data_IF_154136561125
#
_entry.id   IF_154136561125
#
_cell.length_a   1.000
_cell.length_b   1.000
_cell.length_c   1.000
_cell.angle_alpha   90.00
_cell.angle_beta   90.00
_cell.angle_gamma   90.00
#
_symmetry.space_group_name_H-M   'P 1'
#
loop_
_entity.id
_entity.type
_entity.pdbx_description
1 polymer ?
#
# COMPACT_ATOMS: atom_id res chain seq x y z
N UNK A 1 -37.42 40.16 -57.78
CA UNK A 1 -36.13 39.59 -57.93
C UNK A 1 -34.98 40.04 -57.09
N UNK A 2 -34.31 38.93 -56.61
CA UNK A 2 -33.48 39.10 -55.45
C UNK A 2 -32.58 39.71 -56.10
N UNK A 3 -32.25 40.47 -54.56
CA UNK A 3 -30.73 40.42 -54.01
C UNK A 3 -30.72 41.01 -52.65
N UNK A 4 -29.51 39.97 -51.93
CA UNK A 4 -29.18 40.08 -50.60
C UNK A 4 -28.14 40.99 -50.47
N UNK A 5 -27.49 41.77 -49.36
CA UNK A 5 -26.54 42.18 -48.93
C UNK A 5 -26.61 42.64 -47.50
N UNK A 6 -25.29 41.96 -46.87
CA UNK A 6 -25.12 41.57 -45.37
C UNK A 6 -24.27 42.33 -45.40
N UNK A 7 -23.64 43.48 -44.52
CA UNK A 7 -22.76 44.33 -43.79
C UNK A 7 -23.35 44.94 -42.52
N UNK A 8 -23.20 45.23 -40.97
CA UNK A 8 -21.67 44.82 -40.42
C UNK A 8 -21.71 46.03 -39.62
N UNK A 9 -21.51 45.33 -38.43
CA UNK A 9 -20.88 46.25 -36.81
C UNK A 9 -20.31 47.60 -36.91
N UNK A 10 -20.42 48.39 -36.67
CA UNK A 10 -19.13 49.95 -36.16
C UNK A 10 -19.76 50.46 -34.72
N UNK A 11 -18.88 50.03 -34.28
CA UNK A 11 -18.71 51.15 -33.22
C UNK A 11 -18.88 52.11 -32.64
N UNK A 12 -19.48 52.71 -31.76
CA UNK A 12 -19.75 54.17 -31.15
C UNK A 12 -18.73 54.69 -29.65
N UNK A 13 -17.63 54.97 -29.58
CA UNK A 13 -16.98 55.61 -28.55
C UNK A 13 -17.76 56.71 -28.36
N UNK A 14 -17.89 56.92 -26.63
CA UNK A 14 -17.83 58.60 -26.29
C UNK A 14 -16.91 58.32 -24.88
N UNK A 15 -15.92 59.03 -24.73
CA UNK A 15 -15.09 59.34 -23.66
C UNK A 15 -15.60 60.39 -22.21
N UNK A 16 -15.09 60.11 -21.46
CA UNK A 16 -14.82 61.26 -20.52
C UNK A 16 -15.15 60.83 -18.66
N UNK A 17 -14.31 60.54 -18.14
CA UNK A 17 -13.03 61.44 -16.95
C UNK A 17 -12.06 60.54 -16.20
N UNK A 18 -10.52 60.92 -16.19
CA UNK A 18 -9.61 60.43 -15.51
C UNK A 18 -9.73 60.75 -14.34
N UNK A 19 -9.26 59.35 -13.50
CA UNK A 19 -8.63 59.97 -12.25
C UNK A 19 -7.47 58.98 -12.57
N UNK A 20 -6.01 59.32 -12.31
CA UNK A 20 -4.76 58.65 -12.11
C UNK A 20 -4.47 58.47 -11.12
N UNK A 21 -4.58 56.99 -10.49
CA UNK A 21 -3.86 56.29 -9.38
C UNK A 21 -2.84 55.31 -9.67
N UNK A 22 -1.97 55.63 -9.11
CA UNK A 22 -0.62 55.27 -9.04
C UNK A 22 -0.09 53.81 -9.00
N UNK A 23 0.52 53.08 -9.38
CA UNK A 23 0.91 51.44 -9.65
C UNK A 23 0.71 51.10 -8.24
N UNK A 24 0.33 50.05 -7.70
CA UNK A 24 1.04 48.84 -7.14
C UNK A 24 1.11 47.56 -7.93
N UNK A 25 2.07 47.08 -7.63
CA UNK A 25 2.11 45.95 -8.02
C UNK A 25 1.28 44.57 -7.89
N UNK A 26 0.40 44.08 -8.77
CA UNK A 26 0.00 43.23 -8.57
C UNK A 26 1.31 41.80 -9.08
N UNK A 27 1.15 41.49 -7.50
CA UNK A 27 1.97 40.23 -7.52
C UNK A 27 1.59 39.31 -7.99
N UNK A 28 1.29 38.68 -9.02
CA UNK A 28 1.36 37.22 -9.25
C UNK A 28 1.46 36.27 -8.23
N UNK A 29 0.35 36.30 -7.52
CA UNK A 29 0.52 34.77 -6.87
C UNK A 29 0.30 33.67 -7.89
N UNK A 30 0.85 33.41 -8.64
CA UNK A 30 0.76 31.58 -8.67
C UNK A 30 1.24 31.15 -7.39
N UNK A 31 -0.13 30.89 -7.66
CA UNK A 31 -0.61 29.75 -7.00
C UNK A 31 -0.01 28.15 -7.72
N UNK A 32 0.54 28.18 -7.03
CA UNK A 32 1.25 26.25 -8.09
C UNK A 32 -0.04 25.60 -7.19
N UNK A 33 -0.82 25.10 -7.89
CA UNK A 33 -2.08 24.31 -8.03
C UNK A 33 -1.81 23.37 -7.82
N UNK A 34 -0.96 22.90 -7.15
CA UNK A 34 -0.80 21.43 -7.48
C UNK A 34 -2.05 20.42 -8.01
N UNK A 35 -2.09 20.17 -8.78
CA UNK A 35 -2.96 19.11 -9.19
C UNK A 35 -3.20 18.17 -8.82
N UNK A 36 -4.18 18.45 -8.05
CA UNK A 36 -4.61 16.94 -7.38
C UNK A 36 -4.73 15.99 -8.03
N UNK A 37 -4.38 15.15 -7.23
CA UNK A 37 -4.37 13.80 -8.29
C UNK A 37 -6.07 13.50 -8.09
N UNK A 38 -6.66 13.38 -9.42
CA UNK A 38 -7.86 13.37 -9.55
C UNK A 38 -7.65 11.53 -9.43
N UNK A 39 -8.67 11.45 -8.28
CA UNK A 39 -8.50 10.06 -7.93
C UNK A 39 -8.85 9.23 -9.44
N UNK A 40 -8.02 8.55 -10.50
CA UNK A 40 -7.77 7.87 -11.67
C UNK A 40 -8.76 7.06 -10.84
N UNK A 41 -9.36 6.37 -12.02
CA UNK A 41 -10.28 5.24 -11.37
C UNK A 41 -9.51 3.55 -11.67
N UNK A 42 -8.79 4.17 -9.96
CA UNK A 42 -8.08 2.71 -9.59
C UNK A 42 -9.10 1.18 -9.57
N UNK A 43 -8.37 0.62 -10.27
CA UNK A 43 -9.34 -0.74 -11.00
C UNK A 43 -8.18 -2.12 -10.82
N UNK A 44 -6.98 -1.42 -10.27
CA UNK A 44 -5.75 -2.40 -10.48
C UNK A 44 -5.19 -2.62 -9.11
N UNK A 45 -4.69 -3.71 -8.41
CA UNK A 45 -3.87 -3.43 -7.08
C UNK A 45 -3.17 -4.79 -6.68
N UNK A 46 -1.83 -4.39 -6.77
CA UNK A 46 -1.42 -5.76 -6.21
C UNK A 46 -0.09 -5.27 -5.26
N UNK A 47 -0.65 -6.42 -3.70
CA UNK A 47 -0.12 -6.27 -2.56
C UNK A 47 0.90 -7.30 -2.22
N UNK A 48 1.90 -7.11 -1.77
CA UNK A 48 3.01 -7.98 -2.16
C UNK A 48 3.62 -7.96 -0.36
N UNK A 49 3.70 -8.95 0.03
CA UNK A 49 4.27 -9.29 1.17
C UNK A 49 5.83 -10.01 1.41
N UNK A 50 6.58 -9.20 1.89
CA UNK A 50 8.04 -10.04 2.14
C UNK A 50 7.89 -10.34 3.59
N UNK A 51 8.01 -12.10 3.97
CA UNK A 51 7.94 -11.97 5.18
C UNK A 51 9.14 -11.84 6.25
N UNK A 52 8.75 -11.45 7.28
CA UNK A 52 9.94 -11.25 7.97
C UNK A 52 11.06 -10.11 8.06
N UNK A 53 10.79 -9.09 7.28
CA UNK A 53 12.03 -8.15 7.08
C UNK A 53 11.58 -7.04 7.69
N UNK A 54 13.41 -6.90 8.23
CA UNK A 54 13.97 -5.94 9.59
C UNK A 54 14.16 -4.14 8.70
N UNK A 55 13.02 -3.58 9.08
CA UNK A 55 13.25 -2.19 8.38
C UNK A 55 14.44 -2.03 8.67
N UNK A 56 15.58 -2.01 9.48
CA UNK A 56 16.43 -1.14 9.46
C UNK A 56 17.67 -1.82 8.58
N UNK A 57 17.57 -3.45 7.99
CA UNK A 57 18.31 -4.04 7.34
C UNK A 57 17.91 -3.55 5.43
N UNK A 58 16.22 -3.27 5.77
CA UNK A 58 15.85 -2.99 4.36
C UNK A 58 16.87 -1.73 4.34
N UNK A 59 16.21 -1.18 5.14
CA UNK A 59 17.15 0.43 4.49
C UNK A 59 18.58 0.87 4.45
N UNK A 60 19.11 -0.18 4.68
CA UNK A 60 20.82 -0.23 4.75
C UNK A 60 21.14 -1.27 3.36
N UNK A 61 20.03 -1.91 2.68
CA UNK A 61 20.30 -2.17 1.00
C UNK A 61 19.66 -1.43 0.35
N UNK A 62 18.72 -0.68 0.69
CA UNK A 62 18.24 0.53 -0.08
C UNK A 62 19.25 1.55 -0.14
N UNK A 63 20.06 1.63 1.06
CA UNK A 63 21.13 2.93 0.79
C UNK A 63 22.21 2.61 -0.09
N UNK A 64 22.52 1.23 0.13
CA UNK A 64 24.05 0.50 -1.22
C UNK A 64 23.21 0.11 -2.58
N UNK A 65 22.02 0.67 -2.81
CA UNK A 65 21.90 0.24 -3.97
C UNK A 65 21.68 -1.18 -4.59
N UNK A 66 21.06 -2.02 -3.35
CA UNK A 66 20.89 -3.50 -3.72
C UNK A 66 19.34 -4.22 -4.13
N UNK A 67 18.64 -3.06 -3.83
CA UNK A 67 17.33 -3.41 -4.14
C UNK A 67 16.38 -2.36 -5.16
N UNK A 68 17.11 -2.84 -6.10
CA UNK A 68 16.73 -1.81 -7.27
C UNK A 68 15.14 -1.40 -8.03
N UNK A 69 14.62 -3.08 -7.99
CA UNK A 69 13.46 -2.92 -8.28
C UNK A 69 12.48 -1.62 -7.12
N UNK A 70 12.34 -2.34 -6.06
CA UNK A 70 11.87 -1.83 -5.00
C UNK A 70 12.70 -0.18 -4.56
N UNK A 71 13.78 0.28 -5.09
CA UNK A 71 13.99 1.26 -5.02
C UNK A 71 13.09 2.36 -6.39
N UNK A 72 13.41 1.83 -7.84
CA UNK A 72 12.04 2.33 -9.00
C UNK A 72 10.42 2.68 -7.93
N UNK A 73 10.14 1.80 -7.30
CA UNK A 73 8.83 2.15 -6.90
C UNK A 73 8.87 3.59 -5.96
N UNK A 74 9.71 3.08 -5.17
CA UNK A 74 9.92 4.55 -3.92
C UNK A 74 9.79 5.73 -4.91
N UNK A 75 10.88 5.63 -5.76
CA UNK A 75 10.86 7.04 -6.72
C UNK A 75 10.25 7.21 -7.36
N UNK A 76 9.63 6.48 -7.79
CA UNK A 76 8.16 6.86 -8.31
C UNK A 76 6.65 7.54 -7.67
N UNK A 77 6.95 6.80 -6.32
CA UNK A 77 6.16 7.25 -5.10
C UNK A 77 6.48 7.07 -3.60
N UNK A 78 6.25 6.40 -2.60
CA UNK A 78 6.53 6.68 -1.31
C UNK A 78 7.27 5.36 -0.55
N UNK A 79 7.83 5.45 0.53
CA UNK A 79 8.17 4.49 1.34
C UNK A 79 7.83 5.06 2.90
N UNK A 80 7.19 4.66 3.77
CA UNK A 80 7.06 5.36 4.95
C UNK A 80 6.66 4.16 6.21
N UNK A 81 6.70 4.21 7.99
CA UNK A 81 7.03 3.09 8.24
C UNK A 81 5.39 3.08 8.69
N UNK A 82 5.01 2.22 9.64
CA UNK A 82 3.84 1.85 9.93
C UNK A 82 4.38 0.70 11.22
N UNK A 83 3.76 0.64 11.97
CA UNK A 83 3.74 -0.48 13.08
C UNK A 83 2.64 -1.59 13.90
N UNK A 84 2.81 -2.72 14.16
CA UNK A 84 2.16 -3.58 14.71
C UNK A 84 1.75 -2.93 15.95
N UNK A 85 0.37 -2.69 16.04
CA UNK A 85 -0.61 -2.20 17.27
C UNK A 85 -1.38 -3.15 17.53
N UNK A 86 -2.19 -4.03 16.83
CA UNK A 86 -2.78 -4.91 17.23
C UNK A 86 -3.07 -6.43 17.56
N UNK A 87 -1.78 -6.80 17.38
CA UNK A 87 -1.89 -8.34 17.80
C UNK A 87 -0.14 -8.37 18.89
N UNK A 88 0.04 -9.10 19.52
CA UNK A 88 1.07 -8.95 20.67
C UNK A 88 2.33 -9.84 20.17
N UNK A 89 1.69 -10.79 19.11
CA UNK A 89 2.87 -11.93 18.13
C UNK A 89 3.46 -11.54 17.47
N UNK A 90 4.53 -11.38 17.08
CA UNK A 90 4.99 -11.02 15.57
C UNK A 90 5.52 -12.12 15.07
N UNK A 91 4.26 -12.77 14.41
CA UNK A 91 4.55 -14.26 13.84
C UNK A 91 3.83 -14.28 12.49
N UNK A 92 3.91 -14.67 11.33
CA UNK A 92 3.39 -14.90 10.19
C UNK A 92 1.47 -14.65 10.10
N UNK A 93 0.95 -15.08 10.67
CA UNK A 93 -0.10 -15.97 10.90
C UNK A 93 -1.05 -13.87 11.55
N UNK A 94 -0.76 -13.54 12.68
CA UNK A 94 -0.99 -12.98 12.89
C UNK A 94 -1.05 -11.40 12.48
N UNK A 95 -0.08 -11.15 11.52
CA UNK A 95 0.25 -9.93 10.71
C UNK A 95 -0.35 -9.89 9.40
N UNK A 96 -0.22 -11.40 8.42
CA UNK A 96 -1.06 -11.53 7.64
C UNK A 96 -2.88 -10.96 7.95
N UNK A 97 -3.33 -11.52 9.05
CA UNK A 97 -4.32 -11.46 9.48
C UNK A 97 -4.86 -9.95 9.83
N UNK A 98 -4.12 -9.25 10.68
CA UNK A 98 -4.46 -7.67 10.16
C UNK A 98 -4.23 -6.97 8.79
N UNK A 99 -2.58 -7.14 7.59
CA UNK A 99 -2.52 -6.58 6.70
C UNK A 99 -4.49 -7.07 5.57
N UNK A 100 -4.63 -8.07 5.71
CA UNK A 100 -5.72 -8.77 5.36
C UNK A 100 -7.18 -8.98 5.64
N UNK A 101 -7.06 -8.25 6.59
CA UNK A 101 -8.62 -7.87 7.23
C UNK A 101 -8.98 -6.30 7.63
N UNK A 102 -7.85 -6.01 8.57
CA UNK A 102 -7.68 -4.63 8.60
C UNK A 102 -8.49 -4.35 10.07
N UNK A 103 -8.26 -5.74 10.55
CA UNK A 103 -8.31 -6.06 12.17
C UNK A 103 -7.71 -6.64 13.35
N UNK A 104 -7.44 -6.22 14.08
CA UNK A 104 -6.21 -6.53 15.00
C UNK A 104 -6.59 -8.24 15.55
N UNK A 105 -6.34 -8.89 16.55
CA UNK A 105 -6.24 -9.59 17.02
C UNK A 105 -7.47 -10.21 18.17
N UNK A 106 -8.11 -9.13 18.25
CA UNK A 106 -9.15 -9.17 18.92
C UNK A 106 -10.58 -9.11 18.46
N UNK A 107 -10.47 -8.73 17.43
CA UNK A 107 -11.31 -9.23 16.24
C UNK A 107 -11.34 -9.81 15.56
N UNK A 108 -10.28 -10.19 14.80
CA UNK A 108 -9.60 -11.41 13.94
C UNK A 108 -9.67 -12.77 14.56
N UNK A 109 -9.26 -12.69 15.98
CA UNK A 109 -9.07 -14.05 16.72
C UNK A 109 -7.81 -14.51 16.52
N UNK A 110 -6.88 -14.17 15.34
CA UNK A 110 -6.00 -14.82 15.12
C UNK A 110 -4.59 -13.83 15.82
N UNK A 111 -3.94 -15.05 17.01
CA UNK A 111 -3.35 -14.33 17.53
C UNK A 111 -2.13 -14.96 17.77
N UNK A 112 -1.63 -15.76 16.77
CA UNK A 112 -0.02 -16.75 16.58
C UNK A 112 -0.43 -17.69 15.49
N UNK A 113 0.12 -18.59 15.23
CA UNK A 113 0.22 -19.56 14.03
C UNK A 113 0.12 -20.48 13.94
N UNK A 114 -1.11 -20.87 15.08
CA UNK A 114 -1.76 -21.77 14.96
C UNK A 114 -2.60 -22.16 13.68
N UNK A 115 -2.67 -23.79 13.54
CA UNK A 115 -3.75 -23.91 12.90
C UNK A 115 -4.76 -23.79 12.75
N UNK A 116 -5.94 -24.02 12.12
CA UNK A 116 -7.09 -24.17 12.11
C UNK A 116 -7.86 -22.83 12.85
N UNK A 117 -7.34 -21.77 12.55
CA UNK A 117 -7.89 -20.32 13.39
C UNK A 117 -7.78 -19.79 11.41
N UNK A 118 -9.28 -19.34 11.54
CA UNK A 118 -9.69 -18.84 10.21
C UNK A 118 -9.75 -17.25 10.41
N UNK A 119 -10.11 -16.27 9.92
CA UNK A 119 -11.01 -15.09 10.01
C UNK A 119 -11.32 -15.24 9.81
N UNK A 120 -12.81 -14.62 10.77
CA UNK A 120 -14.28 -14.33 11.01
C UNK A 120 -14.68 -14.38 9.45
N UNK A 121 -16.09 -14.55 9.08
CA UNK A 121 -16.60 -14.91 7.80
C UNK A 121 -17.03 -13.27 7.56
N UNK A 122 -16.71 -13.31 6.42
CA UNK A 122 -16.69 -11.33 5.70
C UNK A 122 -15.83 -10.66 6.33
N UNK A 123 -14.62 -10.71 6.70
CA UNK A 123 -13.47 -10.01 7.67
C UNK A 123 -12.52 -10.02 6.27
N UNK A 124 -12.09 -10.96 5.73
CA UNK A 124 -11.25 -10.42 4.63
C UNK A 124 -11.33 -9.71 3.85
N UNK A 125 -10.38 -9.00 3.08
CA UNK A 125 -10.42 -8.24 1.88
C UNK A 125 -10.73 -8.62 0.84
N UNK A 126 -10.70 -9.69 0.24
CA UNK A 126 -11.23 -10.50 -0.09
C UNK A 126 -12.47 -11.04 -0.17
N UNK A 127 -13.45 -11.44 0.41
CA UNK A 127 -14.64 -11.56 0.86
C UNK A 127 -15.14 -9.94 0.56
N UNK A 128 -14.61 -9.33 1.38
CA UNK A 128 -15.84 -7.65 1.28
C UNK A 128 -15.16 -6.72 0.01
N UNK A 129 -14.02 -7.24 -0.59
CA UNK A 129 -14.09 -6.65 -2.30
C UNK A 129 -14.85 -7.46 -3.49
N UNK A 130 -15.45 -8.77 -3.32
CA UNK A 130 -15.94 -9.59 -3.78
C UNK A 130 -17.26 -9.31 -3.64
N UNK A 131 -17.69 -9.19 -2.33
CA UNK A 131 -19.07 -8.60 -1.75
C UNK A 131 -19.46 -7.13 -2.65
N UNK A 132 -18.58 -6.29 -2.35
CA UNK A 132 -18.39 -4.40 -2.67
C UNK A 132 -18.11 -4.27 -4.41
N UNK A 133 -17.63 -4.79 -5.17
CA UNK A 133 -16.90 -4.26 -6.03
C UNK A 133 -17.20 -5.54 -7.61
N UNK A 134 -18.53 -5.16 -8.34
CA UNK A 134 -18.65 -5.86 -9.29
C UNK A 134 -17.49 -6.46 -10.50
N UNK A 135 -17.49 -7.03 -10.83
CA UNK A 135 -16.48 -7.65 -11.59
C UNK A 135 -15.04 -7.58 -11.67
N UNK A 136 -15.10 -7.51 -10.44
CA UNK A 136 -13.41 -7.40 -9.61
C UNK A 136 -12.97 -8.65 -9.73
N UNK A 137 -11.85 -9.11 -9.91
CA UNK A 137 -11.10 -9.98 -9.85
C UNK A 137 -10.38 -10.11 -8.74
N UNK A 138 -9.98 -11.28 -7.65
CA UNK A 138 -9.34 -11.28 -7.01
C UNK A 138 -8.48 -12.67 -7.05
N UNK A 139 -7.02 -12.46 -6.27
CA UNK A 139 -6.29 -13.60 -6.57
C UNK A 139 -5.11 -13.24 -5.35
N UNK A 140 -5.16 -14.75 -5.09
CA UNK A 140 -3.91 -14.86 -3.41
C UNK A 140 -2.82 -15.71 -4.19
N UNK A 141 -1.44 -15.47 -3.56
CA UNK A 141 0.14 -16.16 -4.78
C UNK A 141 0.61 -16.51 -2.88
N UNK A 142 1.09 -17.94 -2.51
CA UNK A 142 1.72 -17.82 -1.55
C UNK A 142 2.73 -18.51 -1.40
N UNK A 143 4.30 -17.70 -1.02
CA UNK A 143 5.50 -18.98 -1.36
C UNK A 143 5.36 -20.03 -0.25
N UNK A 144 4.65 -19.47 0.93
CA UNK A 144 4.71 -20.52 1.76
C UNK A 144 2.98 -21.00 2.32
N UNK A 145 2.82 -22.28 2.52
CA UNK A 145 2.00 -23.13 2.97
C UNK A 145 1.78 -23.62 3.98
N UNK A 146 1.68 -23.39 4.42
CA UNK A 146 1.73 -23.89 6.04
C UNK A 146 0.08 -24.65 6.82
N UNK A 147 -0.47 -25.00 7.77
CA UNK A 147 -1.96 -25.38 8.46
C UNK A 147 -2.26 -23.71 8.48
N UNK A 148 -1.63 -22.64 8.59
CA UNK A 148 -2.25 -21.42 9.06
C UNK A 148 -2.10 -20.75 8.07
N UNK A 149 -1.14 -19.99 7.10
CA UNK A 149 -1.44 -19.20 5.55
C UNK A 149 -1.02 -19.94 4.70
N UNK A 150 -1.99 -20.19 3.54
CA UNK A 150 -3.00 -19.37 3.34
C UNK A 150 -4.25 -20.19 3.99
N UNK A 151 -4.00 -21.22 4.45
CA UNK A 151 -4.33 -22.72 4.51
C UNK A 151 -6.08 -22.40 5.77
N UNK A 152 -5.85 -22.35 6.59
CA UNK A 152 -6.95 -21.63 7.94
C UNK A 152 -7.31 -20.26 7.58
N UNK A 153 -6.37 -19.72 7.73
CA UNK A 153 -6.57 -18.17 7.68
C UNK A 153 -7.39 -17.20 6.56
N UNK A 154 -7.50 -17.57 5.53
CA UNK A 154 -8.18 -17.63 4.20
C UNK A 154 -8.88 -18.84 3.47
N UNK A 155 -9.44 -19.54 4.45
CA UNK A 155 -10.34 -20.73 4.42
C UNK A 155 -11.57 -20.61 3.65
N UNK A 156 -12.40 -18.83 4.50
CA UNK A 156 -13.99 -18.83 3.71
C UNK A 156 -13.62 -18.16 2.40
N UNK A 157 -12.28 -17.18 2.21
CA UNK A 157 -12.60 -16.93 0.85
C UNK A 157 -11.64 -17.38 -0.48
N UNK A 158 -11.31 -18.96 -0.01
CA UNK A 158 -10.53 -19.62 -1.11
C UNK A 158 -11.28 -19.79 -1.98
N UNK A 159 -12.55 -20.38 -1.74
CA UNK A 159 -13.64 -21.35 -2.95
C UNK A 159 -14.11 -19.51 -3.94
N UNK A 160 -13.73 -18.27 -3.29
CA UNK A 160 -14.26 -16.97 -4.55
C UNK A 160 -13.18 -16.72 -5.00
N UNK A 161 -11.86 -16.81 -4.75
CA UNK A 161 -10.33 -16.57 -5.27
C UNK A 161 -10.18 -17.39 -6.35
N UNK A 162 -8.95 -16.52 -7.33
CA UNK A 162 -7.97 -17.30 -7.62
C UNK A 162 -7.18 -17.60 -6.58
N UNK A 163 -6.38 -18.59 -6.81
CA UNK A 163 -5.50 -18.78 -5.60
C UNK A 163 -4.56 -19.95 -5.63
N UNK A 164 -3.22 -19.78 -5.74
CA UNK A 164 -2.29 -20.52 -6.01
C UNK A 164 -1.46 -20.55 -4.43
N UNK A 165 -0.71 -21.90 -3.81
CA UNK A 165 -0.18 -21.88 -2.71
C UNK A 165 1.00 -22.95 -2.92
N UNK A 166 2.36 -22.76 -2.52
CA UNK A 166 3.35 -23.35 -2.29
C UNK A 166 3.48 -24.36 -1.16
N UNK A 167 3.08 -25.75 -1.57
CA UNK A 167 3.29 -26.59 -0.34
C UNK A 167 4.59 -27.80 0.09
N UNK A 168 5.41 -27.35 -1.16
CA UNK A 168 6.98 -28.07 -0.94
C UNK A 168 7.73 -27.44 -0.16
N UNK A 169 7.36 -26.78 0.98
CA UNK A 169 7.75 -26.47 2.08
C UNK A 169 7.28 -27.51 3.52
N UNK A 170 6.28 -28.25 3.16
CA UNK A 170 6.22 -29.49 4.21
C UNK A 170 7.10 -30.50 4.10
N UNK A 171 8.38 -30.07 4.82
CA UNK A 171 9.53 -31.09 5.18
C UNK A 171 10.60 -30.20 5.26
N UNK A 172 10.71 -28.99 5.33
CA UNK A 172 12.25 -28.62 5.54
C UNK A 172 13.21 -28.22 4.43
N UNK A 173 12.57 -28.42 3.35
CA UNK A 173 13.79 -28.21 1.86
C UNK A 173 13.31 -27.10 1.47
N UNK A 174 14.04 -25.74 1.21
CA UNK A 174 14.22 -24.91 0.29
C UNK A 174 14.67 -24.94 -0.94
N UNK A 175 14.25 -26.43 -1.22
CA UNK A 175 14.92 -26.92 -2.54
C UNK A 175 13.79 -26.88 -3.54
N UNK A 176 12.76 -25.88 -3.93
CA UNK A 176 12.05 -26.15 -5.04
C UNK A 176 12.31 -24.47 -5.03
N UNK A 177 13.10 -24.27 -6.83
CA UNK A 177 12.79 -22.97 -7.11
C UNK A 177 11.45 -22.68 -7.12
N UNK A 178 10.14 -23.23 -7.36
CA UNK A 178 9.01 -22.34 -7.14
C UNK A 178 8.56 -21.79 -6.02
N UNK A 179 9.48 -22.35 -5.01
CA UNK A 179 8.81 -22.08 -3.61
C UNK A 179 9.52 -20.05 -3.66
N UNK A 180 10.62 -20.18 -3.76
CA UNK A 180 11.25 -18.66 -3.77
C UNK A 180 10.83 -17.30 -4.65
N UNK A 181 11.10 -16.58 -4.45
CA UNK A 181 10.06 -15.24 -4.91
C UNK A 181 10.06 -14.83 -6.29
N UNK A 182 11.09 -15.61 -7.48
CA UNK A 182 10.67 -15.57 -8.64
C UNK A 182 9.88 -16.61 -9.23
N UNK A 183 9.85 -17.88 -8.25
CA UNK A 183 8.49 -18.65 -8.93
C UNK A 183 7.09 -18.36 -8.20
N UNK A 184 7.41 -18.00 -7.32
CA UNK A 184 5.83 -17.15 -6.62
C UNK A 184 5.74 -16.21 -7.48
N UNK A 185 6.32 -15.72 -8.28
CA UNK A 185 6.18 -14.28 -9.25
C UNK A 185 5.40 -14.80 -10.44
N UNK A 186 6.02 -15.69 -10.96
CA UNK A 186 5.67 -16.59 -12.17
C UNK A 186 4.42 -17.37 -12.19
N UNK A 187 4.01 -17.83 -11.16
CA UNK A 187 2.94 -17.94 -10.43
C UNK A 187 2.00 -16.99 -10.62
N UNK A 188 2.17 -15.43 -10.08
CA UNK A 188 1.34 -14.36 -10.53
C UNK A 188 1.21 -13.55 -11.61
N UNK A 189 2.03 -14.09 -12.84
CA UNK A 189 2.30 -13.90 -13.73
C UNK A 189 0.77 -14.57 -14.54
N UNK A 190 0.29 -16.10 -14.02
CA UNK A 190 -1.18 -16.67 -14.49
C UNK A 190 -2.26 -16.28 -14.03
N UNK A 191 -2.17 -15.41 -12.91
CA UNK A 191 -3.41 -14.61 -12.63
C UNK A 191 -3.49 -13.28 -13.74
N UNK A 192 -2.21 -12.58 -13.69
CA UNK A 192 -2.64 -11.58 -14.87
C UNK A 192 -2.61 -11.64 -16.05
N UNK A 193 -1.78 -12.86 -16.52
CA UNK A 193 -2.50 -13.25 -18.05
C UNK A 193 -4.07 -13.36 -18.36
N UNK A 194 -4.79 -13.81 -17.46
CA UNK A 194 -6.02 -13.81 -17.05
C UNK A 194 -6.75 -12.94 -16.76
N UNK A 195 -6.32 -11.84 -15.74
CA UNK A 195 -7.58 -11.15 -15.28
C UNK A 195 -6.74 -9.57 -15.44
N UNK A 196 -5.32 -9.10 -16.11
CA UNK A 196 -4.64 -7.82 -16.04
C UNK A 196 -5.33 -6.96 -17.37
N UNK A 197 -6.19 -7.54 -17.99
CA UNK A 197 -6.89 -6.53 -18.80
C UNK A 197 -8.14 -5.82 -17.93
N UNK A 198 -8.67 -6.56 -16.92
CA UNK A 198 -10.10 -6.50 -15.97
C UNK A 198 -9.07 -5.55 -14.87
N UNK A 199 -10.42 -5.02 -13.93
CA UNK A 199 -9.71 -4.45 -12.59
C UNK A 199 -9.73 -5.93 -11.58
N UNK A 200 -8.46 -5.61 -11.18
CA UNK A 200 -8.56 -7.06 -9.75
C UNK A 200 -7.82 -6.25 -8.42
N UNK A 201 -7.59 -7.27 -7.18
CA UNK A 201 -6.75 -7.01 -6.50
C UNK A 201 -5.98 -8.79 -6.35
N UNK A 202 -4.65 -8.10 -5.99
CA UNK A 202 -3.59 -9.45 -6.13
C UNK A 202 -2.94 -9.38 -5.11
N UNK A 203 -2.80 -10.36 -3.90
CA UNK A 203 -2.22 -10.82 -3.12
C UNK A 203 -0.72 -11.68 -3.53
N UNK A 204 0.52 -10.90 -3.04
CA UNK A 204 1.43 -12.24 -3.50
C UNK A 204 2.67 -12.08 -2.11
N UNK A 205 2.68 -13.25 -1.34
CA UNK A 205 3.81 -13.50 -0.56
C UNK A 205 4.95 -13.95 -0.79
N UNK A 206 6.11 -13.12 -0.59
CA UNK A 206 7.28 -14.00 -0.77
C UNK A 206 7.94 -14.03 0.64
N UNK A 207 8.15 -15.85 0.86
CA UNK A 207 8.58 -16.30 1.88
C UNK A 207 10.24 -16.12 2.18
N UNK A 208 10.70 -15.84 1.67
CA UNK A 208 12.11 -15.64 1.45
C UNK A 208 13.09 -14.80 2.47
N UNK A 209 12.67 -14.23 3.16
CA UNK A 209 13.86 -13.57 4.31
C UNK A 209 13.34 -14.08 5.17
N UNK A 210 12.04 -13.74 5.69
CA UNK A 210 11.73 -15.12 6.98
C UNK A 210 12.60 -16.32 7.33
N UNK A 211 12.32 -17.59 6.10
CA UNK A 211 13.00 -18.17 5.75
C UNK A 211 14.74 -18.80 6.04
N UNK A 212 15.42 -17.13 5.01
CA UNK A 212 16.55 -17.16 4.94
C UNK A 212 17.32 -17.02 6.60
N UNK A 213 16.42 -15.94 7.25
CA UNK A 213 16.56 -15.87 8.96
C UNK A 213 16.38 -16.42 9.40
N UNK A 214 15.19 -17.33 9.41
CA UNK A 214 15.24 -18.64 10.76
C UNK A 214 16.46 -19.38 10.54
N UNK A 215 17.59 -19.79 9.35
CA UNK A 215 17.74 -21.06 8.94
C UNK A 215 19.67 -19.79 9.52
N UNK A 216 19.48 -18.93 8.88
CA UNK A 216 20.85 -18.54 8.60
C UNK A 216 20.88 -17.08 9.53
N UNK A 217 19.88 -16.67 9.74
CA UNK A 217 20.20 -15.14 11.01
C UNK A 217 19.45 -14.28 10.18
N UNK A 218 19.23 -13.21 10.75
CA UNK A 218 19.21 -11.97 9.66
C UNK A 218 20.00 -10.91 9.29
N UNK A 219 21.72 -11.31 10.03
CA UNK A 219 23.00 -10.49 9.66
C UNK A 219 23.74 -11.28 9.06
N UNK A 220 22.97 -12.45 8.05
CA UNK A 220 23.66 -13.90 7.51
C UNK A 220 23.65 -12.56 6.13
N UNK A 221 24.77 -13.01 5.05
CA UNK A 221 24.12 -12.96 3.73
C UNK A 221 23.51 -13.52 3.36
N UNK A 222 22.83 -14.70 3.60
CA UNK A 222 21.99 -15.44 3.01
C UNK A 222 20.68 -14.92 3.05
N UNK A 223 20.49 -13.76 4.38
CA UNK A 223 19.09 -12.86 4.67
C UNK A 223 19.11 -12.31 3.76
N UNK A 224 20.45 -11.58 3.18
CA UNK A 224 20.45 -10.00 2.51
C UNK A 224 20.02 -11.02 1.23
N UNK A 225 20.77 -12.01 0.92
CA UNK A 225 20.85 -12.36 -0.80
C UNK A 225 19.54 -12.92 -0.66
N UNK A 226 18.19 -13.09 0.16
CA UNK A 226 16.84 -13.49 0.23
C UNK A 226 15.88 -12.35 -0.15
N UNK A 227 16.47 -10.85 0.23
CA UNK A 227 15.93 -9.68 -0.01
C UNK A 227 16.01 -9.49 -1.09
N UNK A 228 17.32 -9.64 -1.97
CA UNK A 228 17.55 -9.77 -3.56
C UNK A 228 16.79 -10.20 -3.91
N UNK A 229 16.60 -11.84 -4.01
CA UNK A 229 15.56 -12.73 -4.68
C UNK A 229 13.88 -12.22 -4.29
N UNK A 230 13.38 -11.17 -3.41
CA UNK A 230 12.56 -11.02 -3.10
C UNK A 230 12.31 -9.62 -4.04
N UNK A 231 13.36 -8.72 -3.98
CA UNK A 231 13.23 -7.76 -4.99
C UNK A 231 12.99 -8.09 -6.78
N UNK A 232 14.11 -9.29 -7.16
CA UNK A 232 13.74 -9.45 -8.42
C UNK A 232 12.32 -10.20 -8.83
N UNK A 233 11.26 -11.01 -7.50
CA UNK A 233 10.38 -11.03 -7.54
C UNK A 233 9.50 -10.11 -7.88
N UNK A 234 9.61 -8.64 -7.67
CA UNK A 234 9.33 -7.55 -7.33
C UNK A 234 9.07 -7.46 -9.05
N UNK A 235 10.33 -7.05 -9.37
CA UNK A 235 10.86 -7.18 -10.53
C UNK A 235 9.84 -7.58 -11.63
N UNK A 236 10.30 -8.92 -11.79
CA UNK A 236 8.95 -10.44 -12.41
C UNK A 236 7.62 -9.30 -12.54
N UNK A 237 6.99 -9.36 -11.28
CA UNK A 237 5.41 -8.94 -11.78
C UNK A 237 5.23 -7.15 -11.97
N UNK A 238 6.18 -6.49 -11.40
CA UNK A 238 6.05 -4.73 -12.48
C UNK A 238 6.25 -4.57 -14.10
N UNK A 239 7.16 -6.04 -14.65
CA UNK A 239 7.60 -5.65 -15.91
C UNK A 239 6.12 -6.42 -16.42
N UNK A 240 6.25 -7.12 -15.78
CA UNK A 240 4.38 -8.13 -16.25
C UNK A 240 3.15 -7.00 -16.69
N UNK A 241 3.26 -6.08 -15.61
CA UNK A 241 2.42 -5.06 -15.36
C UNK A 241 2.46 -3.82 -16.85
N UNK A 242 3.76 -3.80 -16.98
CA UNK A 242 4.19 -2.74 -18.60
C UNK A 242 3.63 -3.55 -19.30
N UNK A 243 4.26 -4.46 -19.94
CA UNK A 243 3.68 -5.49 -20.89
C UNK A 243 2.79 -5.86 -21.52
N UNK A 244 1.81 -5.67 -20.25
CA UNK A 244 0.55 -5.63 -20.11
C UNK A 244 -0.36 -4.21 -20.38
N UNK A 245 0.57 -3.20 -20.38
CA UNK A 245 0.14 -2.05 -20.33
C UNK A 245 -0.65 -0.89 -19.28
N UNK A 246 -0.86 -1.90 -18.49
CA UNK A 246 -1.71 -1.24 -17.43
C UNK A 246 -0.67 -1.18 -15.64
N UNK A 247 0.71 -1.09 -16.12
CA UNK A 247 1.44 -0.17 -15.12
C UNK A 247 1.03 0.98 -14.20
N UNK A 248 0.74 1.62 -15.59
CA UNK A 248 0.50 3.04 -14.57
C UNK A 248 -0.85 3.11 -14.38
N UNK A 249 -2.07 1.99 -14.39
CA UNK A 249 -3.12 2.14 -13.86
C UNK A 249 -3.13 1.41 -12.71
N UNK A 250 -2.01 0.51 -12.01
CA UNK A 250 -1.92 -0.04 -11.24
C UNK A 250 -1.08 0.35 -9.88
N UNK A 251 -1.81 0.37 -8.81
CA UNK A 251 -1.43 0.39 -7.51
C UNK A 251 -0.41 -0.52 -6.99
N UNK A 252 0.46 -0.44 -6.92
CA UNK A 252 1.81 -1.24 -6.30
C UNK A 252 2.12 -1.20 -4.88
N UNK A 253 2.04 -2.05 -4.25
CA UNK A 253 1.40 -2.42 -2.92
C UNK A 253 2.99 -3.25 -2.08
N UNK A 254 3.82 -2.37 -1.32
CA UNK A 254 5.18 -3.69 -0.69
C UNK A 254 5.17 -3.43 0.90
N UNK A 255 5.01 -4.48 1.30
CA UNK A 255 5.21 -4.22 2.83
C UNK A 255 5.61 -5.77 3.33
N UNK A 256 5.68 -5.44 4.84
CA UNK A 256 6.40 -7.11 5.61
C UNK A 256 4.78 -7.03 6.69
N UNK A 257 5.06 -8.45 7.05
CA UNK A 257 4.31 -8.97 8.28
C UNK A 257 4.58 -8.53 9.65
N UNK A 258 5.79 -9.10 9.86
CA UNK A 258 6.80 -8.63 10.81
C UNK A 258 8.21 -8.22 10.54
N UNK A 259 8.96 -7.89 12.01
CA UNK A 259 10.50 -7.62 11.56
C UNK A 259 11.28 -9.19 11.46
N UNK A 260 12.39 -8.94 12.50
CA UNK A 260 13.21 -9.87 12.94
C UNK A 260 14.03 -9.51 13.44
N UNK A 261 14.60 -10.10 14.97
CA UNK A 261 15.69 -9.79 15.34
C UNK A 261 17.30 -9.32 15.24
N UNK A 262 18.04 -8.66 15.74
CA UNK A 262 19.05 -7.93 14.89
C UNK A 262 20.28 -8.94 15.40
N UNK A 263 20.50 -9.17 13.94
CA UNK A 263 21.91 -10.98 13.55
C UNK A 263 21.35 -12.15 14.62
N UNK A 264 19.51 -12.13 14.34
CA UNK A 264 19.05 -13.08 15.15
C UNK A 264 18.52 -14.33 14.01
N UNK A 265 18.47 -14.91 14.73
CA UNK A 265 17.22 -16.16 14.33
C UNK A 265 15.68 -16.36 14.36
N UNK A 266 15.13 -15.50 14.90
CA UNK A 266 13.70 -15.61 16.08
C UNK A 266 13.34 -14.15 15.58
N UNK A 267 11.88 -14.38 15.51
CA UNK A 267 11.29 -13.50 15.78
C UNK A 267 9.86 -12.52 16.57
N UNK A 268 10.11 -13.14 17.49
CA UNK A 268 9.12 -12.98 18.78
C UNK A 268 9.75 -12.64 20.00
N UNK A 269 11.05 -12.20 20.28
CA UNK A 269 11.30 -11.85 21.58
C UNK A 269 11.47 -10.29 21.61
N UNK A 270 10.37 -9.97 22.72
CA UNK A 270 9.81 -9.27 23.23
C UNK A 270 8.66 -8.39 21.94
N UNK A 271 8.56 -9.39 21.19
CA UNK A 271 7.05 -9.04 20.81
C UNK A 271 6.85 -6.94 20.18
N UNK A 272 5.71 -6.90 20.17
CA UNK A 272 5.68 -5.70 20.29
C UNK A 272 6.35 -4.82 20.73
N UNK A 273 6.80 -4.65 21.82
CA UNK A 273 8.10 -3.87 22.50
C UNK A 273 9.16 -3.90 21.89
N UNK A 274 9.84 -4.96 20.83
CA UNK A 274 10.91 -4.88 20.40
C UNK A 274 10.72 -4.09 18.70
N UNK A 275 10.95 -2.75 18.51
CA UNK A 275 10.69 -2.46 17.70
C UNK A 275 11.45 -2.74 15.93
N UNK A 276 12.18 -3.73 16.40
CA UNK A 276 13.19 -4.48 15.57
C UNK A 276 11.71 -5.32 14.55
N UNK A 277 11.10 -5.67 15.70
CA UNK A 277 10.06 -6.82 15.41
C UNK A 277 8.90 -6.06 14.91
N UNK A 278 8.41 -4.45 15.60
CA UNK A 278 7.02 -4.05 15.32
C UNK A 278 7.12 -2.98 14.20
N UNK A 279 8.23 -2.27 14.24
CA UNK A 279 8.79 -1.42 12.98
C UNK A 279 8.44 -2.19 11.50
N UNK A 280 7.50 -1.35 10.51
CA UNK A 280 7.07 -2.44 9.32
C UNK A 280 7.63 -1.29 8.67
N UNK A 281 7.63 -1.45 7.27
CA UNK A 281 7.61 -0.30 5.72
C UNK A 281 6.30 -0.55 5.22
N UNK A 282 5.89 0.27 4.84
CA UNK A 282 5.14 0.45 3.08
C UNK A 282 5.49 0.97 2.41
N UNK A 283 5.86 0.29 0.79
CA UNK A 283 6.20 1.13 -0.07
C UNK A 283 5.37 1.21 -1.06
N UNK A 284 5.02 1.73 -2.11
CA UNK A 284 3.84 2.29 -3.13
C UNK A 284 4.75 2.85 -4.34
N UNK A 285 4.22 2.82 -5.54
CA UNK A 285 4.36 3.44 -6.71
C UNK A 285 3.46 4.48 -6.93
N UNK A 286 2.59 4.90 -6.15
CA UNK A 286 2.39 5.95 -5.69
C UNK A 286 2.58 7.00 -4.93
N UNK A 287 2.30 8.15 -4.96
CA UNK A 287 2.59 8.93 -3.58
C UNK A 287 1.67 9.33 -3.04
N UNK A 288 0.78 8.86 -2.20
CA UNK A 288 -0.27 9.27 -0.94
C UNK A 288 0.12 10.25 -0.44
N UNK A 289 -0.57 11.32 -0.26
CA UNK A 289 -0.14 12.22 0.77
C UNK A 289 -0.40 11.54 2.51
N UNK A 290 0.18 11.49 3.38
CA UNK A 290 0.35 11.25 4.83
C UNK A 290 -0.47 11.87 5.35
N UNK A 291 -2.09 11.47 5.69
CA UNK A 291 -2.77 11.70 6.69
C UNK A 291 -2.40 12.05 8.20
N UNK A 292 -1.34 11.29 8.73
CA UNK A 292 -1.02 11.17 10.07
C UNK A 292 0.35 10.65 9.58
N UNK A 293 1.39 11.16 10.40
CA UNK A 293 2.34 10.57 10.82
C UNK A 293 2.44 10.25 12.13
N UNK A 294 2.93 8.96 12.70
CA UNK A 294 2.99 8.55 13.85
C UNK A 294 2.30 7.22 14.25
N UNK A 295 0.85 7.33 13.67
CA UNK A 295 -0.14 6.54 13.77
C UNK A 295 -0.86 5.87 13.00
N UNK A 296 0.22 5.30 12.24
CA UNK A 296 -0.21 4.37 11.06
C UNK A 296 0.14 2.99 11.07
N UNK A 297 -0.50 1.93 10.85
CA UNK A 297 -0.65 0.39 11.58
C UNK A 297 -0.95 -1.00 10.69
N UNK A 298 -0.07 -1.68 10.42
CA UNK A 298 -0.43 -2.60 9.51
C UNK A 298 -1.84 -3.48 9.37
N UNK A 299 -2.65 -2.83 10.11
CA UNK A 299 -4.31 -2.85 9.82
C UNK A 299 -4.71 -1.98 9.03
N UNK A 300 -3.93 -0.86 8.24
CA UNK A 300 -4.15 0.42 7.30
C UNK A 300 -3.99 -0.25 5.89
N UNK A 301 -3.37 -1.17 5.81
CA UNK A 301 -2.89 -1.76 4.42
C UNK A 301 -4.57 -2.00 3.80
N UNK A 302 -4.68 -2.72 4.62
CA UNK A 302 -6.80 -3.36 3.80
C UNK A 302 -7.51 -1.92 4.35
N UNK A 303 -6.96 -1.65 4.77
CA UNK A 303 -8.10 -0.33 4.60
C UNK A 303 -7.98 0.61 3.47
N UNK A 304 -6.44 0.89 3.15
CA UNK A 304 -6.09 1.56 2.25
C UNK A 304 -6.63 0.69 0.49
N UNK A 305 -6.64 -0.75 0.85
CA UNK A 305 -6.87 -1.08 -0.30
C UNK A 305 -8.45 -0.80 -0.45
N UNK A 306 -9.34 -0.45 0.93
CA UNK A 306 -10.66 -0.52 0.02
C UNK A 306 -11.13 0.99 -0.30
N UNK A 307 -10.24 1.83 0.61
CA UNK A 307 -10.64 3.37 -0.33
C UNK A 307 -9.98 3.21 -1.33
N UNK A 308 -8.68 2.31 -2.13
CA UNK A 308 -7.86 2.29 -3.45
C UNK A 308 -9.27 2.02 -4.49
N UNK A 309 -10.47 1.08 -3.91
CA UNK A 309 -11.13 0.28 -4.48
C UNK A 309 -12.87 1.15 -4.26
N UNK A 310 -12.74 2.45 -3.77
CA UNK A 310 -13.92 3.15 -3.43
C UNK A 310 -15.09 2.49 -2.74
N UNK A 311 -14.58 1.31 -1.90
CA UNK A 311 -15.79 0.69 -1.09
C UNK A 311 -15.87 1.77 0.12
N UNK A 312 -17.21 1.86 0.69
CA UNK A 312 -17.27 2.62 2.04
C UNK A 312 -16.94 1.39 3.17
N UNK A 313 -15.55 1.54 3.69
CA UNK A 313 -15.02 1.09 4.95
C UNK A 313 -15.98 1.17 6.15
N UNK A 314 -16.50 2.69 6.12
CA UNK A 314 -17.51 2.70 7.60
C UNK A 314 -18.19 2.74 7.83
N UNK A 315 -18.85 1.41 6.90
CA UNK A 315 -20.11 0.84 7.28
C UNK A 315 -19.91 -0.69 7.15
N UNK A 316 -18.63 -0.93 7.58
CA UNK A 316 -18.10 -2.10 7.95
C UNK A 316 -18.53 -2.67 9.62
N UNK A 317 -19.25 -3.97 10.17
CA UNK A 317 -19.77 -4.02 11.33
C UNK A 317 -18.32 -5.15 11.64
N UNK A 318 -17.66 -5.74 12.87
CA UNK A 318 -17.45 -4.22 12.90
C UNK A 318 -16.84 -3.25 12.37
N UNK A 319 -16.56 -1.97 12.89
CA UNK A 319 -15.46 -0.81 12.57
C UNK A 319 -14.22 -1.47 12.30
N UNK A 320 -13.32 -1.23 10.93
CA UNK A 320 -12.16 -1.25 11.03
C UNK A 320 -11.61 -1.08 11.95
N UNK A 321 -10.28 -1.66 12.45
CA UNK A 321 -9.18 -1.08 13.69
C UNK A 321 -8.66 -0.36 12.42
N UNK A 322 -8.32 -0.77 11.34
CA UNK A 322 -7.12 0.32 10.27
C UNK A 322 -8.05 1.59 10.18
N UNK A 323 -7.17 2.27 9.56
CA UNK A 323 -7.41 3.54 8.65
C UNK A 323 -6.50 3.73 7.32
N UNK A 324 -7.10 4.13 6.14
CA UNK A 324 -6.42 4.27 5.00
C UNK A 324 -5.38 5.33 5.15
N UNK A 325 -3.90 4.58 4.92
CA UNK A 325 -2.89 5.49 4.33
C UNK A 325 -3.13 6.59 3.35
N UNK A 326 -3.88 6.33 2.41
CA UNK A 326 -3.94 7.31 1.17
C UNK A 326 -4.83 8.16 1.91
N UNK A 327 -4.69 9.86 0.92
CA UNK A 327 -4.96 10.52 1.19
C UNK A 327 -5.74 11.28 -0.22
N UNK A 328 -7.07 10.71 -0.60
CA UNK A 328 -7.41 10.47 -1.96
C UNK A 328 -7.99 12.30 -1.67
N UNK A 329 -7.61 13.01 -2.52
CA UNK A 329 -8.47 13.92 -3.21
C UNK A 329 -10.01 14.01 -3.06
N UNK A 330 -10.45 14.58 -1.82
CA UNK A 330 -11.76 14.22 -2.81
C UNK A 330 -12.94 14.00 -1.27
N UNK A 331 -12.47 13.54 -0.15
CA UNK A 331 -13.30 13.72 1.47
C UNK A 331 -12.79 13.77 2.34
N UNK A 332 -12.38 15.90 1.66
CA UNK A 332 -13.08 16.99 2.86
C UNK A 332 -14.03 16.85 2.94
N UNK A 333 -15.07 16.52 3.87
CA UNK A 333 -16.63 17.40 4.50
C UNK A 333 -15.56 18.60 4.94
N UNK A 334 -15.93 19.54 4.46
CA UNK A 334 -15.33 20.69 5.05
C UNK A 334 -16.50 20.84 6.39
N UNK A 335 -16.23 20.60 7.19
CA UNK A 335 -16.56 20.04 8.88
C UNK A 335 -15.68 22.22 9.48
N UNK A 336 -16.00 23.14 8.87
CA UNK A 336 -15.69 24.36 9.84
C UNK A 336 -15.97 24.66 10.69
N UNK A 337 -15.87 24.06 12.23
CA UNK A 337 -15.76 24.19 13.62
C UNK A 337 -15.07 26.25 13.66
N UNK A 338 -15.76 26.95 14.00
CA UNK A 338 -15.85 28.38 13.74
C UNK A 338 -14.63 28.36 15.55
N UNK A 339 -13.33 28.86 14.98
CA UNK A 339 -12.95 29.25 16.81
C UNK A 339 -11.56 28.88 16.87
N UNK A 340 -10.57 29.02 15.97
CA UNK A 340 -8.82 29.21 17.18
C UNK A 340 -9.10 31.01 16.36
N UNK A 341 -8.86 32.00 17.28
CA UNK A 341 -8.11 33.29 16.58
C UNK A 341 -6.30 32.80 16.97
N UNK A 342 -5.57 33.18 15.52
CA UNK A 342 -4.19 33.70 15.94
C UNK A 342 -4.30 35.08 16.14
N UNK A 343 -2.99 34.25 17.49
CA UNK A 343 -2.41 35.43 18.20
C UNK A 343 -1.39 36.31 17.39
N UNK A 344 -1.63 37.13 17.24
CA UNK A 344 -0.28 37.87 16.25
C UNK A 344 1.30 37.75 17.70
N UNK A 345 2.03 37.62 16.28
CA UNK A 345 3.23 37.80 16.42
C UNK A 345 3.48 39.39 16.36
N UNK A 346 4.04 40.20 16.77
CA UNK A 346 4.41 41.67 16.62
C UNK A 346 5.97 41.11 16.24
N UNK A 347 6.26 41.91 14.57
CA UNK A 347 7.78 42.08 14.55
C UNK A 347 8.05 43.81 14.58
N UNK A 348 8.36 43.91 15.22
CA UNK A 348 9.51 45.20 15.59
C UNK A 348 10.79 45.30 14.73
N UNK A 349 10.61 46.49 13.48
CA UNK A 349 12.25 46.88 12.98
C UNK A 349 12.29 48.37 13.45
N UNK A 350 13.26 48.55 14.43
CA UNK A 350 13.62 50.13 14.78
C UNK A 350 15.11 49.88 13.47
N UNK A 351 15.05 50.76 12.88
CA UNK A 351 15.92 51.34 12.09
C UNK A 351 16.83 52.39 13.21
N UNK A 352 18.06 52.43 12.87
CA UNK A 352 18.90 53.35 13.17
C UNK A 352 20.41 53.08 12.20
#
# INVERSE_FOLDING_TARGET
MTRRLVVGVVLVCLVLWGVVVSESMSRDLSVDVVQGFHVSNISRVVLVSWDGVRVARLNDMLASGELGNLSAIIAEGRITNVTIADHSVTTTAPGHAAMLSGYGSSASGVVNNTCGISLPLGYSVFERLNASVLGLATGSVWGKSTCYVPDSLLSNARQSIWWWGNFSLIGGKYSSSRARAGGVANESLKFLSQYGNGSFFLFVHFTDPDYAGHIFSEGSAEYRAALVEADGGLGIITEELRTLGVYNETVIIITTDHGFEENGAGHTSGGVSNPDLSVLFVASNKGWAVAREGDRKETDVAATVYDLFNVNSSAFVPALDGTSLAVLPGNFAVGLSPGWNLLSIPFSLNFA
#
